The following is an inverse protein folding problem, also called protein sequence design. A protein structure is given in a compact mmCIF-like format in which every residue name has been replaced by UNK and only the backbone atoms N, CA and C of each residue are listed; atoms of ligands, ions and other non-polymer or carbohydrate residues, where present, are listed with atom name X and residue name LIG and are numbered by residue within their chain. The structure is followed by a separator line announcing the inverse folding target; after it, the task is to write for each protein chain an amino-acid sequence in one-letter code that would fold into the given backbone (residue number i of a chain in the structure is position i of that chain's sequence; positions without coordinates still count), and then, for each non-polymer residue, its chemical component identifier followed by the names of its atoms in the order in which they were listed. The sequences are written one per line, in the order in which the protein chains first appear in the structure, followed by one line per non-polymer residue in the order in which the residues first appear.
data_IF_106134361442
#
_entry.id   IF_106134361442
#
_cell.length_a   1.000
_cell.length_b   1.000
_cell.length_c   1.000
_cell.angle_alpha   90.00
_cell.angle_beta   90.00
_cell.angle_gamma   90.00
#
_symmetry.space_group_name_H-M   'P 1'
#
loop_
_entity.id
_entity.type
_entity.pdbx_description
1 polymer ?
#
# COMPACT_ATOMS: atom_id res chain seq x y z
N UNK A 1 -17.35 -8.59 -5.43
CA UNK A 1 -15.83 -8.92 -4.74
C UNK A 1 -15.84 -8.05 -4.15
N UNK A 2 -15.33 -8.35 -2.36
CA UNK A 2 -15.16 -7.33 -1.57
C UNK A 2 -13.31 -7.39 -1.82
N UNK A 3 -12.63 -6.39 -0.94
CA UNK A 3 -11.38 -6.53 -0.56
C UNK A 3 -10.54 -6.47 1.01
N UNK A 4 -11.58 -6.22 1.56
CA UNK A 4 -11.46 -5.83 2.72
C UNK A 4 -12.22 -6.39 3.63
N UNK A 5 -11.93 -7.17 4.58
CA UNK A 5 -13.05 -8.04 5.67
C UNK A 5 -12.48 -7.36 6.69
N UNK A 6 -14.06 -6.73 7.42
CA UNK A 6 -14.16 -6.10 9.15
C UNK A 6 -14.80 -7.22 10.39
N UNK A 7 -13.74 -7.02 10.89
CA UNK A 7 -14.25 -8.08 11.86
C UNK A 7 -14.67 -7.25 12.71
N UNK A 8 -15.67 -7.43 14.04
CA UNK A 8 -15.70 -6.74 15.20
C UNK A 8 -15.53 -8.14 16.35
N UNK A 9 -15.02 -7.90 17.40
CA UNK A 9 -15.07 -8.67 18.70
C UNK A 9 -15.75 -8.41 19.37
N UNK A 10 -17.00 -8.35 20.03
CA UNK A 10 -17.54 -8.01 21.03
C UNK A 10 -17.10 -8.13 22.47
N UNK A 11 -15.93 -8.08 23.03
CA UNK A 11 -15.31 -8.45 23.95
C UNK A 11 -14.94 -7.45 24.98
N UNK A 12 -14.28 -6.68 26.01
CA UNK A 12 -14.07 -5.83 26.79
C UNK A 12 -12.89 -5.35 26.86
N UNK A 13 -11.84 -4.57 26.45
CA UNK A 13 -12.68 -3.51 25.39
C UNK A 13 -13.02 -4.03 24.07
N UNK A 14 -13.99 -3.32 23.09
CA UNK A 14 -14.54 -3.80 21.99
C UNK A 14 -12.93 -3.41 21.05
N UNK A 15 -13.04 -4.72 20.51
CA UNK A 15 -11.93 -4.39 19.08
C UNK A 15 -12.68 -4.46 17.81
N UNK A 16 -12.02 -4.04 16.90
CA UNK A 16 -12.66 -3.70 15.25
C UNK A 16 -10.74 -4.09 14.95
N UNK A 17 -11.11 -5.29 13.87
CA UNK A 17 -9.99 -5.69 12.97
C UNK A 17 -10.50 -5.65 11.86
N UNK A 18 -9.55 -5.40 10.60
CA UNK A 18 -9.40 -4.85 9.21
C UNK A 18 -7.88 -6.28 8.76
N UNK A 19 -9.05 -7.42 7.73
CA UNK A 19 -8.00 -7.89 7.07
C UNK A 19 -7.93 -7.69 5.61
N UNK A 20 -7.22 -8.63 4.69
CA UNK A 20 -7.44 -8.79 3.38
C UNK A 20 -8.44 -9.85 3.01
N UNK A 21 -9.24 -10.08 2.16
CA UNK A 21 -9.88 -11.19 1.58
C UNK A 21 -8.92 -12.00 1.20
N UNK A 22 -9.62 -13.04 0.93
CA UNK A 22 -9.11 -14.09 -0.39
C UNK A 22 -8.49 -13.58 -1.57
N UNK A 23 -9.79 -12.71 -2.09
CA UNK A 23 -9.90 -11.89 -3.50
C UNK A 23 -8.43 -10.82 -2.91
N UNK A 24 -8.63 -10.07 -2.39
CA UNK A 24 -7.57 -8.67 -1.58
C UNK A 24 -6.74 -9.22 -1.82
N UNK A 25 -6.12 -10.19 -0.88
CA UNK A 25 -4.64 -11.32 -1.53
C UNK A 25 -4.06 -11.11 -2.45
N UNK A 26 -4.66 -11.23 -3.84
CA UNK A 26 -4.33 -11.61 -4.73
C UNK A 26 -4.02 -10.54 -5.54
N UNK A 27 -4.35 -9.10 -5.00
CA UNK A 27 -3.63 -7.84 -5.60
C UNK A 27 -2.17 -7.18 -5.07
N UNK A 28 -1.88 -8.50 -3.52
CA UNK A 28 -0.54 -8.06 -3.35
C UNK A 28 0.66 -8.40 -4.44
N UNK A 29 0.91 -8.87 -5.17
CA UNK A 29 1.70 -9.04 -6.13
C UNK A 29 1.77 -7.78 -7.35
N UNK A 30 0.95 -7.53 -7.48
CA UNK A 30 0.61 -5.98 -8.41
C UNK A 30 0.82 -4.83 -7.74
N UNK A 31 0.50 -4.89 -6.22
CA UNK A 31 0.80 -3.00 -5.42
C UNK A 31 2.39 -3.47 -5.31
N UNK A 32 2.92 -4.42 -5.01
CA UNK A 32 4.32 -5.19 -4.75
C UNK A 32 5.26 -4.34 -6.36
N UNK A 33 4.58 -4.55 -7.36
CA UNK A 33 4.80 -4.28 -8.69
C UNK A 33 5.25 -2.91 -8.95
N UNK A 34 3.51 -2.26 -8.53
CA UNK A 34 3.96 -0.51 -8.69
C UNK A 34 5.32 0.10 -7.58
N UNK A 35 4.73 -0.86 -6.65
CA UNK A 35 5.84 0.01 -5.68
C UNK A 35 7.48 -0.17 -5.96
N UNK A 36 7.90 -1.83 -6.48
CA UNK A 36 9.41 -1.51 -6.87
C UNK A 36 9.82 -0.81 -7.91
N UNK A 37 8.81 -0.46 -9.23
CA UNK A 37 8.89 0.47 -10.57
C UNK A 37 8.78 2.27 -10.01
N UNK A 38 8.00 1.88 -8.47
CA UNK A 38 8.19 3.52 -7.84
C UNK A 38 9.19 3.63 -7.65
N UNK A 39 9.93 2.51 -6.87
CA UNK A 39 10.83 2.96 -5.80
C UNK A 39 12.69 2.74 -7.00
N UNK A 40 12.34 2.08 -8.04
CA UNK A 40 13.60 2.51 -8.96
C UNK A 40 13.60 3.80 -9.95
N UNK A 41 12.16 4.20 -10.23
CA UNK A 41 12.14 5.45 -11.01
C UNK A 41 11.75 6.88 -9.79
N UNK A 42 11.78 6.80 -8.96
CA UNK A 42 11.25 7.49 -7.79
C UNK A 42 11.78 8.61 -7.32
N UNK A 43 13.53 7.64 -7.02
CA UNK A 43 14.93 8.59 -6.58
C UNK A 43 15.43 8.98 -7.77
N UNK A 44 15.37 8.30 -9.54
CA UNK A 44 15.46 9.60 -10.38
C UNK A 44 14.93 10.61 -10.26
N UNK A 45 13.18 10.58 -10.60
CA UNK A 45 12.48 11.54 -10.72
C UNK A 45 13.24 12.65 -9.55
N UNK A 46 13.17 12.42 -8.22
CA UNK A 46 13.34 13.02 -7.15
C UNK A 46 14.93 14.08 -7.13
N UNK A 47 15.68 12.98 -7.86
CA UNK A 47 17.49 13.29 -8.10
C UNK A 47 17.07 14.64 -9.64
N UNK A 48 16.59 14.43 -10.40
CA UNK A 48 16.15 15.23 -11.11
C UNK A 48 15.35 16.67 -10.99
N UNK A 49 14.85 16.15 -9.98
CA UNK A 49 13.25 17.82 -9.47
C UNK A 49 15.09 18.33 -8.53
N UNK A 50 15.23 18.11 -7.60
CA UNK A 50 16.36 18.53 -7.10
C UNK A 50 17.50 19.43 -8.03
N UNK A 51 17.87 18.58 -8.86
CA UNK A 51 19.06 19.22 -9.42
C UNK A 51 18.29 20.69 -10.65
N UNK A 52 17.38 20.77 -11.15
CA UNK A 52 16.16 21.43 -11.22
C UNK A 52 16.30 23.07 -10.49
N UNK A 53 15.69 22.49 -9.08
CA UNK A 53 15.38 23.68 -7.87
C UNK A 53 17.03 24.95 -7.36
N UNK A 54 18.07 23.51 -7.70
CA UNK A 54 19.00 24.18 -6.90
C UNK A 54 19.84 24.96 -8.44
N UNK A 55 19.76 24.95 -9.34
CA UNK A 55 20.10 26.03 -10.70
C UNK A 55 19.34 27.21 -11.13
#
# INVERSE_FOLDING_TARGET
MVIVHREIYREIPPKVEYSLTPFGETLKPIINLMRDWGDMYGNEVLMKRKISENK
#
